data_IF_909786145322
#
_entry.id   IF_909786145322
#
_cell.length_a   1.000
_cell.length_b   1.000
_cell.length_c   1.000
_cell.angle_alpha   90.00
_cell.angle_beta   90.00
_cell.angle_gamma   90.00
#
_symmetry.space_group_name_H-M   'P 1'
#
loop_
_entity.id
_entity.type
_entity.pdbx_description
1 polymer ?
#
# COMPACT_ATOMS: atom_id res chain seq x y z
N UNK A 1 2.32 22.75 24.44
CA UNK A 1 2.57 22.08 22.82
C UNK A 1 2.43 20.69 22.89
N UNK A 2 1.37 19.74 22.54
CA UNK A 2 1.24 18.57 22.63
C UNK A 2 2.09 17.79 21.43
N UNK A 3 2.36 16.60 22.60
CA UNK A 3 3.74 15.80 21.57
C UNK A 3 3.30 14.88 20.51
N UNK A 4 3.33 14.93 18.99
CA UNK A 4 3.36 14.61 18.13
C UNK A 4 4.69 13.50 17.52
N UNK A 5 4.42 12.58 16.84
CA UNK A 5 5.39 12.09 15.74
C UNK A 5 4.29 11.68 14.37
N UNK A 6 5.45 12.06 13.62
CA UNK A 6 5.17 12.22 11.89
C UNK A 6 5.77 10.73 11.50
N UNK A 7 5.41 10.00 11.01
CA UNK A 7 6.05 8.80 10.66
C UNK A 7 5.37 8.35 9.01
N UNK A 8 6.46 8.59 8.29
CA UNK A 8 6.14 8.28 6.84
C UNK A 8 7.04 6.99 6.35
N UNK A 9 6.60 5.99 5.73
CA UNK A 9 7.16 4.84 5.59
C UNK A 9 8.05 5.16 4.55
N UNK A 10 9.58 3.88 4.71
CA UNK A 10 10.30 3.94 4.06
C UNK A 10 9.76 3.32 2.23
N UNK A 11 10.29 3.85 1.38
CA UNK A 11 9.41 3.08 0.06
C UNK A 11 11.14 2.94 -0.81
N UNK A 12 11.14 2.16 -2.21
CA UNK A 12 11.65 2.16 -2.96
C UNK A 12 11.02 1.77 -4.29
N UNK A 13 10.84 2.84 -5.27
CA UNK A 13 10.36 3.27 -6.83
C UNK A 13 11.02 3.07 -7.69
N UNK A 14 10.41 1.69 -9.00
CA UNK A 14 10.93 1.64 -9.91
C UNK A 14 10.97 0.42 -10.77
N UNK A 15 11.33 -0.01 -12.06
CA UNK A 15 10.93 -1.48 -12.29
C UNK A 15 11.53 -2.79 -11.38
N UNK A 16 12.39 -2.17 -10.63
CA UNK A 16 13.51 -3.02 -9.88
C UNK A 16 13.50 -2.96 -8.65
N UNK A 17 12.48 -2.31 -8.06
CA UNK A 17 12.41 -2.07 -6.45
C UNK A 17 12.48 -3.37 -5.91
N UNK A 18 11.67 -4.04 -6.41
CA UNK A 18 11.93 -5.59 -5.58
C UNK A 18 12.84 -6.22 -5.21
N UNK A 19 13.80 -5.83 -6.38
CA UNK A 19 15.02 -6.16 -5.80
C UNK A 19 15.97 -5.82 -4.38
N UNK A 20 15.37 -4.87 -3.60
CA UNK A 20 15.38 -3.88 -2.40
C UNK A 20 15.06 -4.60 -1.38
N UNK A 21 13.92 -6.21 -1.49
CA UNK A 21 13.40 -7.23 -0.34
C UNK A 21 14.33 -7.67 0.42
N UNK A 22 15.19 -7.93 -0.34
CA UNK A 22 16.34 -9.13 1.34
C UNK A 22 16.93 -7.48 1.78
N UNK A 23 17.30 -6.53 0.99
CA UNK A 23 17.86 -5.64 2.27
C UNK A 23 17.12 -5.14 2.78
N UNK A 24 15.63 -5.21 2.97
CA UNK A 24 14.55 -4.05 3.68
C UNK A 24 13.82 -5.42 4.52
N UNK A 25 14.46 -6.82 4.30
CA UNK A 25 12.69 -7.36 4.58
C UNK A 25 13.69 -8.68 5.82
N UNK A 26 15.55 -8.68 5.39
CA UNK A 26 16.06 -9.47 6.06
C UNK A 26 15.69 -9.45 7.75
N UNK A 27 15.81 -8.50 8.39
CA UNK A 27 16.01 -8.16 9.79
C UNK A 27 14.72 -8.56 10.46
N UNK A 28 13.58 -8.64 9.52
CA UNK A 28 12.57 -9.44 10.32
C UNK A 28 12.10 -10.41 10.28
N UNK A 29 13.07 -11.69 9.73
CA UNK A 29 12.97 -12.89 9.50
C UNK A 29 13.10 -13.29 8.08
N UNK A 30 12.58 -14.79 8.08
CA UNK A 30 13.30 -15.30 7.02
C UNK A 30 11.87 -15.70 6.21
N UNK A 31 10.98 -15.91 6.62
CA UNK A 31 9.62 -16.06 5.89
C UNK A 31 8.70 -15.01 5.95
N UNK A 32 7.98 -15.04 4.58
CA UNK A 32 7.20 -14.16 4.17
C UNK A 32 5.64 -15.02 3.71
N UNK A 33 4.60 -14.71 3.71
CA UNK A 33 3.30 -14.77 3.02
C UNK A 33 2.97 -13.76 2.62
N UNK A 34 2.28 -14.18 1.06
CA UNK A 34 1.81 -13.28 0.30
C UNK A 34 0.59 -13.05 -0.17
N UNK A 35 -0.15 -12.34 0.60
CA UNK A 35 -1.62 -11.54 0.91
C UNK A 35 -2.01 -10.85 0.27
N UNK A 36 -2.71 -10.61 -1.34
CA UNK A 36 -3.68 -10.11 -1.90
C UNK A 36 -4.24 -10.32 -3.07
N UNK A 37 -4.87 -9.65 -3.68
CA UNK A 37 -5.83 -9.43 -5.00
C UNK A 37 -5.42 -11.09 -5.93
N UNK A 38 -6.36 -11.78 -6.26
CA UNK A 38 -6.18 -12.70 -7.52
C UNK A 38 -5.16 -11.98 -8.74
N UNK A 39 -5.91 -11.05 -9.18
CA UNK A 39 -5.14 -10.15 -10.59
C UNK A 39 -3.90 -9.69 -10.21
N UNK A 40 -3.64 -8.98 -9.06
CA UNK A 40 -2.81 -8.38 -7.91
C UNK A 40 -1.75 -9.30 -7.94
N UNK A 41 -1.20 -10.45 -7.28
CA UNK A 41 -0.57 -11.43 -7.33
C UNK A 41 0.01 -11.82 -8.46
N UNK A 42 -1.11 -12.14 -9.06
CA UNK A 42 -0.48 -12.62 -10.40
C UNK A 42 0.23 -12.12 -11.20
N UNK A 43 -0.06 -10.69 -11.15
CA UNK A 43 1.23 -9.68 -11.98
C UNK A 43 2.69 -9.80 -11.25
N UNK A 44 2.43 -9.60 -10.25
CA UNK A 44 3.90 -9.80 -9.04
C UNK A 44 4.29 -10.85 -8.65
N UNK A 45 3.78 -11.86 -9.34
CA UNK A 45 4.58 -13.39 -8.45
C UNK A 45 5.79 -13.43 -9.01
N UNK A 46 5.92 -13.35 -10.32
CA UNK A 46 7.18 -13.58 -10.98
C UNK A 46 8.62 -12.74 -10.80
N UNK A 47 7.87 -11.73 -10.36
CA UNK A 47 8.77 -10.77 -9.80
C UNK A 47 9.35 -10.60 -8.35
N UNK A 48 8.42 -11.03 -7.95
CA UNK A 48 8.16 -11.39 -6.26
C UNK A 48 9.46 -12.51 -6.00
N UNK A 49 8.85 -13.72 -6.70
CA UNK A 49 9.91 -15.14 -6.64
C UNK A 49 11.34 -15.03 -7.06
N UNK A 50 11.40 -14.33 -8.46
CA UNK A 50 12.56 -13.83 -8.90
C UNK A 50 13.93 -12.88 -7.94
N UNK A 51 13.03 -11.67 -7.17
CA UNK A 51 13.63 -10.75 -5.80
C UNK A 51 13.98 -12.06 -4.72
N UNK A 52 13.38 -13.19 -4.12
CA UNK A 52 13.83 -13.86 -3.21
C UNK A 52 14.54 -14.94 -3.66
N UNK A 53 14.60 -15.18 -5.02
CA UNK A 53 15.74 -16.23 -5.12
C UNK A 53 17.33 -16.26 -4.92
N UNK A 54 17.72 -17.13 -4.64
CA UNK A 54 19.21 -17.13 -3.82
C UNK A 54 19.21 -15.87 -2.43
N UNK A 55 18.07 -15.00 -1.83
CA UNK A 55 18.30 -14.94 -0.87
C UNK A 55 17.96 -15.86 0.39
N UNK A 56 18.18 -15.21 1.81
CA UNK A 56 17.40 -15.86 2.91
C UNK A 56 16.01 -15.83 3.34
N UNK A 57 15.73 -15.13 2.40
CA UNK A 57 13.42 -15.37 1.76
C UNK A 57 12.83 -15.93 1.72
N UNK A 58 11.68 -16.81 1.95
CA UNK A 58 11.22 -18.34 1.46
C UNK A 58 9.80 -17.29 1.44
N UNK A 59 9.07 -17.66 0.64
CA UNK A 59 7.58 -17.39 0.76
C UNK A 59 6.93 -18.40 0.69
N UNK A 60 6.26 -18.52 1.70
CA UNK A 60 5.08 -19.90 1.88
C UNK A 60 4.34 -20.07 1.42
N UNK A 61 3.76 -18.90 0.82
CA UNK A 61 2.11 -19.18 0.24
C UNK A 61 1.67 -17.82 -0.54
N UNK A 62 0.94 -17.67 -1.60
CA UNK A 62 0.29 -16.90 -2.16
C UNK A 62 -1.27 -16.95 -1.99
N UNK A 63 -1.89 -16.54 -0.59
CA UNK A 63 -3.00 -16.50 -0.01
C UNK A 63 -3.88 -15.39 -0.47
N UNK A 64 -5.25 -15.35 -1.14
CA UNK A 64 -6.07 -14.41 -1.13
C UNK A 64 -6.93 -14.05 -0.07
N UNK A 65 -7.02 -12.44 -0.09
CA UNK A 65 -7.27 -11.50 0.84
C UNK A 65 -9.25 -12.00 0.72
N UNK A 66 -9.40 -11.88 0.59
CA UNK A 66 -11.06 -12.32 0.58
C UNK A 66 -12.12 -11.49 -0.32
N UNK A 67 -11.73 -10.29 -0.61
CA UNK A 67 -12.09 -9.55 -1.88
C UNK A 67 -12.55 -8.21 -1.34
N UNK A 68 -12.78 -8.19 0.23
CA UNK A 68 -12.92 -6.54 0.77
C UNK A 68 -12.08 -6.51 2.22
N UNK A 69 -12.22 -5.50 2.66
CA UNK A 69 -11.17 -5.43 3.61
C UNK A 69 -12.50 -5.16 5.30
N UNK A 70 -12.64 -6.51 5.41
CA UNK A 70 -13.74 -6.13 6.42
C UNK A 70 -12.90 -7.97 7.95
N UNK A 71 -13.37 -7.34 9.21
CA UNK A 71 -13.24 -8.39 9.97
C UNK A 71 -12.60 -9.85 10.03
N UNK A 72 -13.90 -9.91 9.36
CA UNK A 72 -14.24 -11.45 8.70
C UNK A 72 -12.79 -11.68 7.75
N UNK A 73 -12.71 -11.04 6.89
CA UNK A 73 -11.08 -11.57 5.67
C UNK A 73 -9.95 -11.63 6.58
N UNK A 74 -9.70 -10.70 7.42
CA UNK A 74 -8.66 -10.54 8.51
C UNK A 74 -8.64 -11.55 9.27
N UNK A 75 -9.48 -12.60 9.96
CA UNK A 75 -9.53 -13.41 11.08
C UNK A 75 -9.77 -14.62 10.23
N UNK A 76 -10.02 -14.73 8.95
CA UNK A 76 -10.25 -16.09 8.47
C UNK A 76 -8.54 -16.20 7.80
N UNK A 77 -7.76 -15.09 7.22
CA UNK A 77 -6.70 -15.30 6.80
C UNK A 77 -5.85 -15.51 7.85
N UNK A 78 -6.04 -15.21 9.72
CA UNK A 78 -5.65 -15.58 10.62
C UNK A 78 -5.30 -17.25 10.77
N UNK A 79 -6.50 -17.73 10.82
CA UNK A 79 -6.61 -19.27 10.21
C UNK A 79 -5.80 -19.92 9.68
N UNK A 80 -5.23 -19.32 8.55
CA UNK A 80 -4.51 -19.92 7.95
C UNK A 80 -2.96 -20.10 8.38
N UNK A 81 -2.27 -21.61 7.86
CA UNK A 81 -1.32 -22.19 8.69
C UNK A 81 -0.06 -21.35 7.91
N UNK A 82 -0.41 -20.76 6.63
CA UNK A 82 1.38 -19.93 6.18
C UNK A 82 1.29 -18.88 6.59
N UNK A 83 -0.40 -18.36 7.12
CA UNK A 83 0.03 -16.50 7.75
C UNK A 83 0.64 -16.89 8.97
N UNK A 84 0.01 -17.82 10.04
CA UNK A 84 0.49 -18.30 10.97
C UNK A 84 2.41 -18.39 10.97
N UNK A 85 2.93 -19.21 10.26
CA UNK A 85 4.32 -19.31 9.83
C UNK A 85 5.20 -18.49 9.40
N UNK A 86 4.84 -17.65 8.81
CA UNK A 86 4.95 -16.43 8.56
C UNK A 86 5.76 -15.33 9.43
N UNK A 87 7.18 -15.15 9.11
CA UNK A 87 7.78 -13.90 10.03
C UNK A 87 7.02 -12.53 9.46
N UNK A 88 6.77 -11.94 8.73
CA UNK A 88 6.37 -11.41 7.80
C UNK A 88 5.40 -11.32 7.08
N UNK A 89 4.24 -10.47 6.68
CA UNK A 89 3.22 -10.11 5.30
C UNK A 89 3.90 -9.57 3.94
N UNK A 90 3.53 -9.79 3.50
CA UNK A 90 3.97 -9.09 1.89
C UNK A 90 2.29 -8.83 1.35
N UNK A 91 2.03 -7.82 1.82
CA UNK A 91 0.69 -7.41 1.31
C UNK A 91 0.53 -6.67 -0.24
N UNK A 92 -0.06 -7.83 -1.49
CA UNK A 92 -0.28 -7.45 -2.76
C UNK A 92 -1.57 -6.71 -2.87
N UNK A 93 -1.18 -6.00 -3.94
CA UNK A 93 -2.80 -5.36 -4.16
C UNK A 93 -2.95 -3.13 -4.26
N UNK A 94 -3.98 -3.28 -3.88
CA UNK A 94 -4.64 -1.98 -4.28
C UNK A 94 -4.82 -2.10 -2.39
N UNK A 95 -6.30 -1.31 -2.38
CA UNK A 95 -6.07 -0.64 -1.41
C UNK A 95 -7.07 -1.59 -0.52
N UNK A 96 -7.46 -2.33 -0.64
CA UNK A 96 -8.69 -3.23 -0.07
C UNK A 96 -7.57 -4.26 0.72
N UNK A 97 -6.69 -4.92 -0.33
CA UNK A 97 -5.89 -6.05 -0.13
C UNK A 97 -4.55 -5.45 1.03
N UNK A 98 -4.45 -3.95 0.70
CA UNK A 98 -3.60 -3.90 1.73
C UNK A 98 -3.90 -3.52 3.33
N UNK A 99 -5.24 -2.85 3.17
CA UNK A 99 -5.73 -2.62 4.61
C UNK A 99 -6.07 -3.61 5.32
N UNK A 100 -6.45 -4.85 4.38
CA UNK A 100 -7.10 -6.07 5.16
C UNK A 100 -5.99 -6.69 5.87
N UNK A 101 -4.26 -6.60 5.14
CA UNK A 101 -2.89 -7.23 5.70
C UNK A 101 -2.87 -6.18 6.84
N UNK A 102 -2.96 -5.00 6.70
CA UNK A 102 -3.06 -4.18 8.06
C UNK A 102 -3.30 -4.79 9.00
N UNK A 103 -5.00 -5.43 9.31
CA UNK A 103 -5.60 -5.64 10.38
C UNK A 103 -4.68 -6.75 11.03
N UNK A 104 -4.38 -7.93 9.84
CA UNK A 104 -3.72 -8.76 10.02
C UNK A 104 -2.64 -8.85 10.76
N UNK A 105 -1.80 -7.25 10.44
CA UNK A 105 -0.31 -7.37 10.95
C UNK A 105 -0.57 -7.05 12.40
N UNK A 106 -1.72 -6.19 12.85
CA UNK A 106 -1.58 -5.98 14.39
C UNK A 106 -1.77 -7.18 15.23
N UNK A 107 -3.24 -8.18 14.85
CA UNK A 107 -3.67 -8.95 15.75
C UNK A 107 -2.58 -10.41 15.85
N UNK A 108 -1.56 -10.01 14.80
CA UNK A 108 -0.08 -10.95 14.85
C UNK A 108 0.88 -10.30 15.32
N UNK A 109 1.09 -9.26 15.78
CA UNK A 109 2.16 -8.32 15.92
C UNK A 109 3.58 -8.47 14.91
N UNK A 110 2.98 -8.73 13.80
CA UNK A 110 3.90 -9.17 12.63
C UNK A 110 3.83 -7.93 11.37
N UNK A 111 5.42 -7.85 10.74
CA UNK A 111 5.41 -6.60 10.40
C UNK A 111 5.07 -6.74 8.90
N UNK A 112 4.58 -5.83 8.49
CA UNK A 112 3.93 -6.00 7.03
C UNK A 112 4.41 -5.48 5.89
N UNK A 113 4.55 -5.58 4.91
CA UNK A 113 5.24 -5.03 3.62
C UNK A 113 4.62 -4.45 2.62
N UNK A 114 4.38 -3.55 1.91
CA UNK A 114 3.31 -2.72 1.24
C UNK A 114 3.84 -2.97 -0.53
N UNK A 115 3.90 -3.54 -1.57
CA UNK A 115 3.40 -3.81 -2.67
C UNK A 115 2.19 -3.13 -3.78
N UNK A 116 2.29 -2.17 -3.97
CA UNK A 116 1.58 -1.91 -4.52
C UNK A 116 1.04 -2.06 -6.11
N UNK A 117 0.47 -2.60 -6.39
CA UNK A 117 0.04 -3.01 -7.64
C UNK A 117 -1.27 -2.24 -8.62
N UNK A 118 -1.62 -1.45 -8.28
CA UNK A 118 -1.96 0.10 -8.82
C UNK A 118 -2.11 1.08 -8.09
N UNK A 119 -2.11 2.59 -9.10
CA UNK A 119 -1.78 3.64 -8.24
C UNK A 119 -3.15 4.49 -8.06
N UNK A 120 -3.99 3.87 -7.20
CA UNK A 120 -5.75 4.50 -6.78
C UNK A 120 -5.72 5.29 -5.93
N UNK A 121 -4.91 5.06 -4.87
CA UNK A 121 -5.26 5.74 -3.37
C UNK A 121 -3.73 5.56 -3.18
N UNK A 122 -4.08 6.21 -1.34
CA UNK A 122 -2.59 6.27 -0.75
C UNK A 122 -2.85 5.33 0.51
N UNK A 123 -3.30 4.25 0.65
CA UNK A 123 -3.38 3.04 1.42
C UNK A 123 -1.76 1.99 1.52
N UNK A 124 -1.11 2.21 0.07
CA UNK A 124 0.05 1.93 0.71
C UNK A 124 1.06 2.51 1.34
N UNK A 125 0.87 3.50 1.69
CA UNK A 125 1.79 4.76 2.57
C UNK A 125 0.94 4.32 4.00
N UNK A 126 -0.31 5.12 3.86
CA UNK A 126 -0.73 5.06 5.48
C UNK A 126 -0.93 4.22 6.46
N UNK A 127 -0.87 4.70 7.92
CA UNK A 127 -1.63 4.02 8.77
C UNK A 127 -2.64 4.07 9.48
N UNK A 128 -3.83 3.98 8.37
CA UNK A 128 -4.97 3.90 8.60
C UNK A 128 -5.83 2.14 7.67
N UNK A 129 -6.76 1.93 7.97
CA UNK A 129 -7.34 0.95 7.32
C UNK A 129 -8.99 1.20 7.13
N UNK A 130 -9.27 1.29 5.90
CA UNK A 130 -10.83 1.53 5.77
C UNK A 130 -11.79 0.15 6.32
N UNK A 131 -11.75 -0.25 7.24
CA UNK A 131 -12.63 -1.85 7.62
C UNK A 131 -14.39 -1.13 6.78
N UNK A 132 -14.93 -2.26 6.40
CA UNK A 132 -16.22 -2.24 5.35
C UNK A 132 -17.05 -3.82 6.07
N UNK A 133 -18.38 -3.61 6.58
CA UNK A 133 -18.86 -4.78 6.84
C UNK A 133 -19.14 -5.45 5.80
N UNK A 134 -19.74 -6.95 6.15
CA UNK A 134 -20.00 -7.85 4.77
C UNK A 134 -21.34 -7.42 3.29
N UNK A 135 -22.00 -6.42 3.88
CA UNK A 135 -22.48 -5.88 3.04
C UNK A 135 -22.38 -4.59 1.91
N UNK A 136 -20.95 -4.13 2.30
CA UNK A 136 -20.24 -3.65 1.55
C UNK A 136 -20.35 -1.94 2.19
N UNK A 137 -21.35 -1.76 2.98
CA UNK A 137 -21.06 -0.81 4.17
C UNK A 137 -19.82 -0.29 5.26
N UNK A 138 -19.51 0.82 4.77
CA UNK A 138 -18.60 1.37 5.41
C UNK A 138 -18.66 1.30 7.36
N UNK A 139 -17.84 0.51 7.82
CA UNK A 139 -18.20 -0.39 8.90
C UNK A 139 -17.18 0.89 10.10
N UNK A 140 -16.18 0.93 10.00
CA UNK A 140 -15.26 2.66 10.82
C UNK A 140 -13.70 2.72 9.89
N UNK A 141 -12.94 2.98 10.80
CA UNK A 141 -11.68 3.82 10.43
C UNK A 141 -10.60 2.79 11.42
N UNK A 142 -9.46 2.19 11.36
CA UNK A 142 -9.13 1.65 11.80
C UNK A 142 -7.93 2.24 12.14
N UNK A 143 -7.06 3.17 13.01
CA UNK A 143 -5.39 3.63 12.77
C UNK A 143 -4.57 2.74 13.87
N UNK A 144 -3.64 3.10 13.19
CA UNK A 144 -2.26 2.32 13.43
C UNK A 144 -1.20 3.18 14.17
N UNK A 145 -0.10 2.57 15.12
CA UNK A 145 1.21 3.43 14.90
C UNK A 145 1.71 3.56 14.11
N UNK A 146 2.07 2.67 13.39
CA UNK A 146 2.84 2.59 12.39
C UNK A 146 2.41 2.17 10.97
N UNK A 147 3.04 2.51 9.71
CA UNK A 147 2.49 2.61 8.74
C UNK A 147 3.74 1.05 7.93
N UNK A 148 3.29 0.66 6.65
CA UNK A 148 4.70 -0.20 6.43
C UNK A 148 5.77 -0.22 6.69
N UNK A 149 6.10 -1.93 6.84
CA UNK A 149 7.65 -1.39 7.33
C UNK A 149 8.71 -0.79 6.12
N UNK A 150 8.00 -1.25 4.90
CA UNK A 150 8.77 -0.40 3.84
C UNK A 150 7.77 -0.71 2.68
N UNK A 151 7.65 0.47 1.86
CA UNK A 151 6.98 0.18 0.62
C UNK A 151 7.39 -0.01 -0.83
N UNK A 152 7.26 -0.92 -1.56
CA UNK A 152 8.22 -1.26 -2.84
C UNK A 152 7.32 -1.23 -4.24
N UNK A 153 7.50 -0.02 -4.37
CA UNK A 153 6.59 0.42 -5.79
C UNK A 153 7.19 0.56 -6.96
N UNK A 154 6.45 -0.73 -7.65
CA UNK A 154 7.35 -1.57 -9.14
C UNK A 154 6.61 -0.88 -9.81
N UNK A 155 7.52 0.06 -11.07
CA UNK A 155 6.34 1.18 -11.77
C UNK A 155 5.85 0.22 -13.23
N UNK A 156 6.50 -0.79 -13.27
CA UNK A 156 6.21 -1.50 -14.28
C UNK A 156 4.83 -2.64 -14.02
N UNK A 157 4.86 -2.82 -13.35
CA UNK A 157 3.43 -3.77 -12.54
C UNK A 157 2.45 -2.16 -12.83
N UNK A 158 2.48 -1.68 -12.55
CA UNK A 158 1.44 -0.12 -12.21
C UNK A 158 1.24 0.01 -13.61
N UNK A 159 2.13 0.39 -14.32
CA UNK A 159 1.80 0.98 -15.52
C UNK A 159 1.20 -0.01 -16.45
N UNK A 160 1.27 -1.58 -16.41
CA UNK A 160 0.46 -2.44 -17.15
C UNK A 160 -0.92 -2.63 -16.47
N UNK A 161 -1.19 -1.90 -14.96
CA UNK A 161 -2.66 -1.91 -14.43
C UNK A 161 -3.64 -1.26 -15.20
N UNK A 162 -5.06 -1.87 -15.44
CA UNK A 162 -6.32 -1.03 -15.77
C UNK A 162 -6.15 0.52 -15.77
N UNK A 163 -6.37 1.03 -16.37
CA UNK A 163 -5.83 2.65 -16.75
C UNK A 163 -6.47 3.47 -15.57
N UNK A 164 -7.99 2.60 -15.61
CA UNK A 164 -9.26 3.30 -14.31
C UNK A 164 -8.59 3.69 -13.37
N UNK A 165 -7.19 2.21 -12.22
CA UNK A 165 -6.78 2.64 -11.60
C UNK A 165 -6.29 4.13 -11.71
N UNK A 166 -4.94 4.05 -12.27
CA UNK A 166 -4.48 5.28 -12.37
C UNK A 166 -4.98 6.80 -12.49
N UNK A 167 -6.48 6.88 -13.21
CA UNK A 167 -6.92 7.84 -13.70
C UNK A 167 -7.34 8.01 -12.17
N UNK A 168 -8.06 7.19 -11.56
CA UNK A 168 -8.91 7.07 -10.00
C UNK A 168 -8.23 7.54 -8.91
N UNK A 169 -6.61 7.67 -9.32
CA UNK A 169 -5.38 7.99 -8.27
C UNK A 169 -4.91 8.97 -8.57
N UNK A 170 -5.28 9.82 -9.38
CA UNK A 170 -4.80 10.97 -10.28
C UNK A 170 -5.87 12.23 -9.44
N UNK A 171 -7.33 11.55 -9.24
CA UNK A 171 -8.39 12.56 -9.27
C UNK A 171 -8.33 12.45 -7.84
N UNK A 172 -7.68 11.22 -6.89
CA UNK A 172 -7.36 11.12 -5.72
C UNK A 172 -6.50 12.24 -4.37
N UNK A 173 -5.30 11.95 -5.54
CA UNK A 173 -4.19 12.87 -5.32
C UNK A 173 -4.93 13.97 -5.50
N UNK A 174 -5.20 14.72 -6.56
CA UNK A 174 -5.67 15.89 -7.33
C UNK A 174 -6.79 16.51 -6.50
N UNK A 175 -7.47 15.95 -5.26
CA UNK A 175 -8.45 15.69 -4.40
C UNK A 175 -7.85 16.43 -3.27
N UNK A 176 -7.02 15.48 -2.75
CA UNK A 176 -6.44 16.05 -1.18
C UNK A 176 -6.07 17.31 -0.96
N UNK A 177 -5.31 17.99 -2.28
CA UNK A 177 -4.99 19.14 -1.99
C UNK A 177 -6.08 20.08 -1.61
N UNK A 178 -7.26 20.02 -2.29
CA UNK A 178 -8.26 21.05 -1.86
C UNK A 178 -8.77 20.69 -0.65
N UNK A 179 -9.12 19.22 -0.42
CA UNK A 179 -9.76 18.39 0.86
C UNK A 179 -8.85 19.14 2.04
N UNK A 180 -7.80 18.82 2.01
CA UNK A 180 -6.65 19.58 3.37
C UNK A 180 -6.80 21.10 3.29
N UNK A 181 -6.53 21.56 1.95
CA UNK A 181 -6.31 23.52 2.11
C UNK A 181 -7.95 23.83 2.61
N UNK A 182 -9.14 23.53 2.35
CA UNK A 182 -10.46 23.62 2.83
C UNK A 182 -10.61 23.18 4.35
N UNK A 183 -10.27 22.19 4.57
CA UNK A 183 -10.21 22.00 5.95
C UNK A 183 -9.30 22.24 6.97
N UNK A 184 -8.29 23.04 6.72
CA UNK A 184 -7.33 23.83 7.41
C UNK A 184 -7.29 25.37 7.21
N UNK A 185 -8.54 25.86 6.23
CA UNK A 185 -9.06 27.55 6.29
C UNK A 185 -9.32 27.98 7.20
N UNK A 186 -8.48 29.37 7.70
CA UNK A 186 -8.42 30.29 8.67
C UNK A 186 -7.97 29.98 10.47
N UNK A 187 -7.61 28.74 10.68
CA UNK A 187 -6.49 28.03 11.47
C UNK A 187 -5.21 28.29 11.42
N UNK A 188 -4.51 28.44 12.15
CA UNK A 188 -3.06 28.91 12.47
C UNK A 188 -2.70 27.12 12.68
N UNK A 189 -2.20 26.65 11.40
CA UNK A 189 -1.78 25.27 11.29
C UNK A 189 -0.08 24.92 11.86
N UNK A 190 -0.36 24.02 12.85
CA UNK A 190 0.62 23.56 13.50
C UNK A 190 1.59 22.94 12.07
N UNK A 191 3.38 22.27 13.07
CA UNK A 191 3.89 21.93 11.87
C UNK A 191 4.45 20.63 10.70
N UNK A 192 3.05 19.95 11.93
CA UNK A 192 2.63 18.91 11.24
C UNK A 192 1.82 18.85 10.10
N UNK A 193 0.50 19.78 10.28
CA UNK A 193 -0.55 19.72 9.55
C UNK A 193 0.00 20.81 8.10
N UNK A 194 0.97 21.67 8.69
CA UNK A 194 1.40 22.35 7.40
C UNK A 194 2.07 21.67 6.30
N UNK A 195 2.93 20.49 7.09
CA UNK A 195 3.45 19.31 6.13
C UNK A 195 2.63 18.83 5.53
N UNK A 196 1.53 18.53 5.90
CA UNK A 196 0.55 17.65 5.14
C UNK A 196 -0.17 18.79 3.81
N UNK A 197 -0.23 19.78 4.14
CA UNK A 197 -0.80 20.59 3.10
C UNK A 197 0.07 20.98 1.98
N UNK A 198 1.74 21.32 2.51
CA UNK A 198 2.62 20.76 1.40
C UNK A 198 2.66 19.81 0.40
N UNK A 199 2.68 18.76 1.10
CA UNK A 199 2.88 17.22 0.51
C UNK A 199 1.78 17.53 0.01
N UNK A 200 0.54 17.72 0.02
CA UNK A 200 -0.37 17.84 -0.66
C UNK A 200 -0.30 18.39 -2.23
N UNK A 201 -0.22 19.35 -2.16
CA UNK A 201 0.14 20.34 -3.18
C UNK A 201 1.24 20.11 -4.01
N UNK A 202 2.54 19.52 -3.25
CA UNK A 202 3.53 19.03 -4.58
C UNK A 202 3.27 18.10 -5.42
N UNK A 203 1.93 17.19 -4.43
CA UNK A 203 1.10 15.91 -5.27
C UNK A 203 0.49 16.57 -6.55
N UNK A 204 -0.31 17.33 -6.17
CA UNK A 204 -0.84 17.90 -6.50
C UNK A 204 -0.05 18.73 -8.08
N UNK A 205 1.00 19.11 -8.03
CA UNK A 205 1.28 20.36 -9.19
C UNK A 205 2.17 19.00 -9.79
N UNK A 206 2.60 17.73 -9.21
CA UNK A 206 3.29 16.33 -9.98
C UNK A 206 1.95 15.98 -11.01
N UNK A 207 0.71 15.74 -10.51
CA UNK A 207 -0.10 15.41 -11.36
C UNK A 207 -0.32 16.06 -12.24
N UNK A 208 -0.72 17.40 -12.17
CA UNK A 208 -1.22 18.60 -13.42
C UNK A 208 0.03 18.52 -14.18
N UNK A 209 1.25 18.15 -13.96
CA UNK A 209 2.63 18.24 -14.83
C UNK A 209 2.70 16.85 -15.91
N UNK A 210 2.09 15.69 -15.18
CA UNK A 210 2.92 14.57 -15.71
C UNK A 210 1.32 13.37 -16.06
N UNK A 211 0.51 13.76 -15.37
CA UNK A 211 -0.91 12.97 -15.36
C UNK A 211 -1.46 12.86 -16.46
N UNK A 212 -1.86 13.40 -17.81
CA UNK A 212 -2.18 13.15 -18.79
C UNK A 212 -1.16 12.57 -19.50
N UNK A 213 0.09 12.65 -19.43
CA UNK A 213 0.95 11.59 -20.44
C UNK A 213 1.12 10.52 -19.49
N UNK A 214 1.14 10.28 -18.55
CA UNK A 214 0.95 8.43 -17.79
C UNK A 214 0.15 7.96 -18.19
N UNK A 215 -0.77 8.14 -18.21
CA UNK A 215 -2.39 7.97 -18.58
C UNK A 215 -1.94 7.48 -20.26
N UNK A 216 -1.56 7.97 -20.92
CA UNK A 216 -1.38 7.71 -22.73
C UNK A 216 -0.57 6.92 -22.22
N UNK A 217 0.92 7.09 -21.89
CA UNK A 217 1.88 5.83 -21.75
C UNK A 217 1.20 4.45 -21.51
N UNK A 218 0.73 4.49 -19.91
CA UNK A 218 -0.57 3.63 -20.03
C UNK A 218 -1.30 2.63 -21.34
N UNK A 219 -1.82 3.33 -21.45
CA UNK A 219 -2.79 3.34 -22.82
C UNK A 219 -1.79 2.39 -23.76
N UNK A 220 -0.63 2.87 -23.69
CA UNK A 220 0.44 2.22 -25.00
C UNK A 220 1.27 1.19 -24.53
N UNK A 221 0.58 0.92 -23.07
CA UNK A 221 2.19 -0.29 -22.22
C UNK A 221 3.37 -0.20 -22.87
N UNK A 222 3.65 1.39 -22.52
CA UNK A 222 4.99 1.93 -22.79
C UNK A 222 5.36 3.38 -21.45
N UNK A 223 4.58 3.16 -19.98
CA UNK A 223 4.83 3.63 -18.97
C UNK A 223 5.57 3.30 -18.09
#
# INVERSE_FOLDING_TARGET
>A
MENYSVQVPPYTVGPEAYRQIEKQCHIYGKKAVVVGGKKAMAAAKDKLLAAVKDTGIEILDFVWFGGECTFNNAKKLEQLEAVRQADMIFAVGGGKAIDTCKLVSIDFEKPYFSFPTIASNCAPTSAVSIVYNEDGTFCKFVHFLEPAKHVFINTEIIANAPKEYLWAGIGDTYAKYYEVSISARGEKLEHFKAMGVQLSRMCMEAMLEHGAQALKDNEQGTA
#
